data_IF_351585941767
#
_entry.id   IF_351585941767
#
_cell.length_a   1.000
_cell.length_b   1.000
_cell.length_c   1.000
_cell.angle_alpha   90.00
_cell.angle_beta   90.00
_cell.angle_gamma   90.00
#
_symmetry.space_group_name_H-M   'P 1'
#
loop_
_entity.id
_entity.type
_entity.pdbx_description
1 polymer ?
#
# COMPACT_ATOMS: atom_id res chain seq x y z
N UNK A 1 -4.88 -38.71 12.57
CA UNK A 1 -5.58 -38.90 11.32
C UNK A 1 -6.26 -37.60 11.50
N UNK A 2 -5.89 -37.00 10.89
CA UNK A 2 -6.44 -35.35 10.55
C UNK A 2 -7.80 -35.34 9.67
N UNK A 3 -8.65 -34.61 9.34
CA UNK A 3 -9.93 -34.83 9.47
C UNK A 3 -10.03 -34.65 7.45
N UNK A 4 -10.77 -36.02 6.75
CA UNK A 4 -11.18 -36.33 5.40
C UNK A 4 -11.67 -35.01 4.77
N UNK A 5 -10.76 -34.36 3.91
CA UNK A 5 -11.21 -33.69 2.97
C UNK A 5 -10.01 -32.22 2.91
N UNK A 6 -9.01 -32.27 3.91
CA UNK A 6 -7.26 -31.15 3.55
C UNK A 6 -6.67 -31.82 2.44
N UNK A 7 -6.70 -31.47 1.14
CA UNK A 7 -5.94 -31.73 0.05
C UNK A 7 -4.45 -30.91 0.34
N UNK A 8 -3.70 -30.99 0.42
CA UNK A 8 -2.57 -30.54 0.55
C UNK A 8 -2.27 -29.97 -0.83
N UNK A 9 -1.86 -29.14 -1.09
CA UNK A 9 -1.07 -28.54 -2.79
C UNK A 9 -0.08 -28.62 -2.76
N UNK A 10 0.66 -29.35 -3.72
CA UNK A 10 2.21 -29.43 -3.31
C UNK A 10 2.60 -27.72 -3.26
N UNK A 11 3.66 -27.89 -2.91
CA UNK A 11 4.64 -26.51 -2.43
C UNK A 11 4.68 -26.06 -3.30
N UNK A 12 4.64 -24.72 -3.25
CA UNK A 12 5.10 -23.56 -4.30
C UNK A 12 6.46 -23.31 -3.78
N UNK A 13 7.96 -23.20 -4.41
CA UNK A 13 8.92 -22.32 -3.79
C UNK A 13 9.37 -21.26 -5.06
N UNK A 14 9.45 -20.10 -4.57
CA UNK A 14 10.39 -19.33 -5.45
C UNK A 14 11.24 -19.39 -5.44
N UNK A 15 12.16 -19.34 -6.20
CA UNK A 15 14.07 -19.31 -6.24
C UNK A 15 13.99 -17.74 -6.32
N UNK A 16 13.05 -16.68 -6.50
CA UNK A 16 13.60 -15.44 -6.87
C UNK A 16 13.31 -15.08 -5.60
N UNK A 17 12.18 -15.23 -4.48
CA UNK A 17 11.53 -14.34 -4.07
C UNK A 17 11.31 -15.14 -2.64
N UNK A 18 12.57 -15.09 -1.47
CA UNK A 18 12.97 -15.82 -0.57
C UNK A 18 11.94 -14.81 0.99
N UNK A 19 11.20 -15.75 1.73
CA UNK A 19 10.61 -15.11 2.84
C UNK A 19 11.36 -14.59 3.65
N UNK A 20 12.82 -14.66 3.88
CA UNK A 20 14.08 -14.26 4.82
C UNK A 20 14.41 -13.17 4.13
N UNK A 21 14.83 -13.02 2.63
CA UNK A 21 15.44 -11.66 2.35
C UNK A 21 14.38 -10.68 1.80
N UNK A 22 12.78 -11.00 2.31
CA UNK A 22 12.17 -9.97 2.24
C UNK A 22 11.73 -9.54 3.63
N UNK A 23 11.89 -9.98 4.21
CA UNK A 23 11.86 -10.01 5.92
C UNK A 23 12.88 -8.64 6.06
N UNK A 24 14.46 -9.31 5.72
CA UNK A 24 15.80 -8.28 6.22
C UNK A 24 15.28 -6.99 5.46
N UNK A 25 14.89 -6.95 4.18
CA UNK A 25 14.27 -6.03 3.36
C UNK A 25 13.62 -4.97 3.78
N UNK A 26 12.20 -5.67 4.54
CA UNK A 26 11.22 -5.06 5.29
C UNK A 26 11.81 -3.87 6.59
N UNK A 27 12.55 -4.78 7.37
CA UNK A 27 13.04 -4.21 8.61
C UNK A 27 14.55 -3.14 8.44
N UNK A 28 15.04 -3.34 7.25
CA UNK A 28 16.21 -2.85 6.67
C UNK A 28 15.45 -1.11 6.11
N UNK A 29 14.13 -0.92 6.01
CA UNK A 29 13.58 0.16 5.55
C UNK A 29 13.52 1.03 6.34
N UNK A 30 13.60 2.25 6.18
CA UNK A 30 13.42 3.74 6.76
C UNK A 30 12.31 3.69 7.35
N UNK A 31 11.70 3.21 8.81
CA UNK A 31 10.55 3.71 9.81
C UNK A 31 10.20 4.88 9.45
N UNK A 32 10.76 6.18 9.44
CA UNK A 32 10.66 7.31 9.89
C UNK A 32 10.75 7.83 8.24
N UNK A 33 9.49 8.03 7.51
CA UNK A 33 9.28 8.97 6.63
C UNK A 33 9.35 10.53 6.93
N UNK A 34 10.03 11.40 6.30
CA UNK A 34 10.07 13.13 6.13
C UNK A 34 8.60 13.54 5.58
N UNK A 35 8.32 14.54 6.00
CA UNK A 35 7.38 15.45 5.69
C UNK A 35 6.74 15.49 4.77
N UNK A 36 7.45 14.98 3.39
CA UNK A 36 7.42 14.84 1.97
C UNK A 36 6.00 14.04 1.91
N UNK A 37 5.34 14.82 1.11
CA UNK A 37 3.78 14.49 0.22
C UNK A 37 4.01 14.38 -1.18
N UNK A 38 3.59 13.11 -1.53
CA UNK A 38 3.62 12.50 -2.88
C UNK A 38 2.24 13.81 -3.27
N UNK A 39 1.98 14.64 -4.21
CA UNK A 39 1.21 15.53 -5.13
C UNK A 39 1.53 15.47 -6.48
N UNK A 40 0.87 14.50 -7.49
CA UNK A 40 0.36 14.71 -8.93
C UNK A 40 2.21 13.96 -9.44
N UNK A 41 2.17 12.82 -9.66
CA UNK A 41 2.98 12.56 -10.65
C UNK A 41 2.45 11.17 -11.56
N UNK A 42 2.37 11.44 -13.20
CA UNK A 42 1.55 10.63 -13.87
C UNK A 42 1.59 9.27 -14.26
N UNK A 43 2.13 8.59 -13.16
CA UNK A 43 2.69 7.21 -13.42
C UNK A 43 2.07 6.23 -12.32
N UNK A 44 1.43 6.94 -11.53
CA UNK A 44 0.93 6.07 -10.23
C UNK A 44 -0.38 6.88 -9.89
N UNK A 45 -1.16 6.02 -9.41
CA UNK A 45 -2.60 6.57 -9.25
C UNK A 45 -2.82 7.09 -8.11
N UNK A 46 -2.29 8.04 -7.90
CA UNK A 46 -1.95 8.80 -6.52
C UNK A 46 -2.85 10.17 -6.50
N UNK A 47 -3.66 10.49 -7.33
CA UNK A 47 -4.46 12.03 -7.29
C UNK A 47 -6.02 11.54 -7.93
N UNK A 48 -6.91 10.97 -6.39
CA UNK A 48 -8.25 10.64 -7.28
C UNK A 48 -9.12 12.17 -6.32
N UNK A 49 -8.68 13.93 -7.33
CA UNK A 49 -9.80 14.94 -7.01
C UNK A 49 -10.84 14.76 -8.14
N UNK A 50 -12.08 15.34 -7.30
CA UNK A 50 -13.10 16.12 -7.47
C UNK A 50 -13.69 17.09 -7.82
N UNK A 51 -14.12 17.99 -8.22
CA UNK A 51 -14.94 19.12 -7.65
C UNK A 51 -15.01 19.25 -6.50
N UNK A 52 -15.59 18.36 -5.77
CA UNK A 52 -16.40 18.31 -4.53
C UNK A 52 -15.03 18.09 -3.22
N UNK A 53 -13.73 17.50 -3.69
CA UNK A 53 -12.80 16.84 -2.91
C UNK A 53 -11.89 16.06 -3.27
N UNK A 54 -10.68 17.32 -2.52
CA UNK A 54 -9.21 17.04 -2.77
C UNK A 54 -8.02 16.12 -2.01
N UNK A 55 -7.77 14.84 -2.82
CA UNK A 55 -7.33 13.37 -2.08
C UNK A 55 -5.92 14.07 -2.81
N UNK A 56 -4.91 13.61 -1.51
CA UNK A 56 -3.09 13.78 -1.64
C UNK A 56 -2.85 12.61 -0.45
N UNK A 57 -1.58 11.79 -1.25
CA UNK A 57 -1.19 10.62 -0.68
C UNK A 57 0.16 10.91 0.48
N UNK A 58 -0.01 10.59 1.37
CA UNK A 58 1.18 10.26 2.34
C UNK A 58 1.58 9.32 2.02
N UNK A 59 1.62 8.18 2.16
CA UNK A 59 1.93 6.49 1.68
C UNK A 59 0.94 5.18 1.05
N UNK A 60 1.23 5.93 -0.68
CA UNK A 60 0.56 5.40 -1.97
C UNK A 60 1.31 3.86 -2.07
N UNK A 61 0.21 2.91 -2.15
CA UNK A 61 0.50 1.70 -3.48
C UNK A 61 1.37 1.50 -3.78
N UNK A 62 2.75 1.37 -3.74
CA UNK A 62 3.51 1.15 -4.65
C UNK A 62 4.88 2.50 -4.40
N UNK A 63 4.96 3.02 -3.34
CA UNK A 63 5.73 4.15 -2.74
C UNK A 63 7.25 2.86 -2.34
N UNK A 64 8.05 3.52 -2.76
CA UNK A 64 9.26 2.67 -2.48
C UNK A 64 9.81 3.42 -1.48
N UNK A 65 10.52 2.60 -0.32
CA UNK A 65 10.62 1.08 0.05
C UNK A 65 8.91 0.47 0.43
N UNK A 66 8.53 -0.34 -0.74
CA UNK A 66 7.26 -0.66 -0.82
C UNK A 66 7.00 -1.95 0.17
N UNK A 67 8.28 -2.37 1.06
CA UNK A 67 8.39 -3.36 1.77
C UNK A 67 7.23 -3.38 2.68
N UNK A 68 7.23 -2.75 3.57
CA UNK A 68 6.13 -2.25 4.69
C UNK A 68 4.83 -2.29 5.06
N UNK A 69 4.12 -1.87 3.57
CA UNK A 69 2.93 -1.02 3.80
C UNK A 69 1.67 -1.86 3.30
N UNK A 70 1.62 -2.53 4.71
CA UNK A 70 0.08 -3.18 4.87
C UNK A 70 -1.38 -2.00 5.30
N UNK A 71 -0.17 -0.62 5.53
CA UNK A 71 -1.15 0.55 5.91
C UNK A 71 -1.00 1.58 4.54
N UNK A 72 -2.03 2.13 4.21
CA UNK A 72 -2.23 3.27 3.18
C UNK A 72 -2.53 4.42 3.98
N UNK A 73 -1.47 5.85 3.50
CA UNK A 73 -1.95 6.86 4.33
C UNK A 73 -2.91 7.74 3.15
N UNK A 74 -3.65 8.67 3.33
CA UNK A 74 -4.00 9.77 1.96
C UNK A 74 -4.57 10.48 3.15
N UNK A 75 -5.15 12.03 2.50
CA UNK A 75 -6.23 12.79 3.47
C UNK A 75 -6.52 13.37 2.14
N UNK A 76 -8.16 13.43 2.75
CA UNK A 76 -8.78 13.91 2.21
C UNK A 76 -9.65 15.20 2.60
N UNK A 77 -9.95 16.32 1.59
CA UNK A 77 -10.22 17.69 1.95
C UNK A 77 -11.51 17.69 1.21
N UNK A 78 -12.81 18.14 2.26
CA UNK A 78 -14.05 18.51 1.60
C UNK A 78 -14.58 19.60 2.32
N UNK A 79 -15.04 20.42 1.35
CA UNK A 79 -15.97 21.53 1.65
C UNK A 79 -17.00 21.06 2.05
N UNK A 80 -17.26 22.39 3.25
CA UNK A 80 -18.84 22.53 4.04
C UNK A 80 -19.72 22.15 3.01
N UNK A 81 -20.70 20.98 3.03
CA UNK A 81 -21.84 20.98 2.45
C UNK A 81 -21.51 19.95 1.04
N UNK A 82 -20.49 19.32 0.96
CA UNK A 82 -20.26 18.28 0.10
C UNK A 82 -19.90 17.40 0.77
N UNK A 83 -19.48 16.24 -0.46
CA UNK A 83 -19.45 14.24 0.12
C UNK A 83 -18.51 13.97 -0.78
N UNK A 84 -17.49 13.40 0.00
CA UNK A 84 -16.60 12.32 -1.31
C UNK A 84 -17.30 10.85 -0.93
N UNK A 85 -17.12 10.53 -2.17
CA UNK A 85 -17.89 9.35 -1.81
C UNK A 85 -16.60 8.12 -2.74
N UNK A 86 -15.36 8.52 -1.43
CA UNK A 86 -14.51 7.89 -1.62
C UNK A 86 -15.03 6.15 -1.66
N UNK A 87 -13.36 6.00 -1.87
CA UNK A 87 -13.72 3.33 -1.81
C UNK A 87 -14.48 3.02 -0.91
#
# INVERSE_FOLDING_TARGET
MGESGRVFLRGISSEKYGLGEVREAQLAAPRVRGDDVLVDGTDLAYTAGSEDSRTWWRLGPGDDPFLTQTLQVHFVEIPPGKSNHGH
#
